data_IF_965682013091
#
_entry.id   IF_965682013091
#
_cell.length_a   1.000
_cell.length_b   1.000
_cell.length_c   1.000
_cell.angle_alpha   90.00
_cell.angle_beta   90.00
_cell.angle_gamma   90.00
#
_symmetry.space_group_name_H-M   'P 1'
#
loop_
_entity.id
_entity.type
_entity.pdbx_description
1 polymer ?
#
# COMPACT_ATOMS: atom_id res chain seq x y z
N UNK A 1 2.64 31.00 18.45
CA UNK A 1 3.81 30.77 17.91
C UNK A 1 4.29 29.21 18.15
N UNK A 2 4.07 28.39 17.43
CA UNK A 2 4.75 26.79 18.20
C UNK A 2 6.38 26.91 17.87
N UNK A 3 6.75 26.34 18.89
CA UNK A 3 8.48 26.60 18.89
C UNK A 3 9.33 25.05 18.18
N UNK A 4 9.62 25.68 16.78
CA UNK A 4 10.56 24.23 15.95
C UNK A 4 11.01 23.21 16.47
N UNK A 5 11.86 23.33 17.89
CA UNK A 5 12.53 22.55 18.16
C UNK A 5 12.62 21.20 19.53
N UNK A 6 11.26 21.16 19.93
CA UNK A 6 11.24 20.21 20.88
C UNK A 6 10.71 18.81 20.12
N UNK A 7 11.58 17.61 20.07
CA UNK A 7 11.09 16.17 19.50
C UNK A 7 10.10 15.63 20.49
N UNK A 8 9.02 15.51 19.94
CA UNK A 8 7.92 14.84 20.81
C UNK A 8 7.74 13.91 21.03
N UNK A 9 7.58 14.13 22.63
CA UNK A 9 7.50 12.73 23.79
C UNK A 9 7.71 11.57 23.18
N UNK A 10 6.58 11.32 22.44
CA UNK A 10 6.61 9.74 21.76
C UNK A 10 7.47 9.57 20.95
N UNK A 11 8.31 9.96 20.64
CA UNK A 11 9.44 10.18 19.63
C UNK A 11 10.64 9.86 20.33
N UNK A 12 10.71 10.09 21.83
CA UNK A 12 11.71 9.96 22.69
C UNK A 12 12.16 8.80 23.69
N UNK A 13 11.12 8.39 23.56
CA UNK A 13 10.53 6.82 24.03
C UNK A 13 11.34 6.02 23.33
N UNK A 14 11.59 4.95 24.25
CA UNK A 14 12.58 3.49 24.23
C UNK A 14 11.46 2.52 22.33
N UNK A 15 11.86 2.11 21.75
CA UNK A 15 10.73 1.43 20.38
C UNK A 15 10.18 0.26 21.50
N UNK A 16 10.44 -0.33 22.43
CA UNK A 16 9.83 -1.12 23.46
C UNK A 16 7.99 -0.49 23.75
N UNK A 17 8.40 0.19 23.93
CA UNK A 17 7.22 1.27 24.17
C UNK A 17 5.98 1.59 23.14
N UNK A 18 7.08 1.86 22.35
CA UNK A 18 6.17 2.42 20.90
C UNK A 18 5.39 0.75 20.56
N UNK A 19 6.16 -0.20 20.21
CA UNK A 19 5.33 -1.34 19.92
C UNK A 19 4.32 -2.09 21.09
N UNK A 20 4.67 -1.54 22.30
CA UNK A 20 3.65 -1.73 23.44
C UNK A 20 2.52 -0.74 22.86
N UNK A 21 2.85 -0.31 22.53
CA UNK A 21 1.75 1.29 22.17
C UNK A 21 0.44 0.54 21.55
N UNK A 22 1.42 0.27 19.77
CA UNK A 22 0.90 -0.69 18.82
C UNK A 22 0.47 -1.81 19.04
N UNK A 23 0.18 -2.40 20.54
CA UNK A 23 -0.15 -3.91 20.37
C UNK A 23 -1.71 -3.87 20.76
N UNK A 24 -1.97 -1.98 21.65
CA UNK A 24 -2.91 -1.78 21.87
C UNK A 24 -4.40 -1.61 20.55
N UNK A 25 -3.65 -1.25 19.59
CA UNK A 25 -4.50 -1.30 18.33
C UNK A 25 -5.24 -2.46 17.82
N UNK A 26 -6.64 -1.99 17.85
CA UNK A 26 -7.28 -3.51 17.99
C UNK A 26 -7.56 -4.24 16.46
N UNK A 27 -6.72 -2.95 15.35
CA UNK A 27 -7.02 -4.15 13.57
C UNK A 27 -5.48 -3.82 13.13
N UNK A 28 -5.28 -4.97 12.21
CA UNK A 28 -4.17 -4.44 11.57
C UNK A 28 -4.15 -2.67 10.75
N UNK A 29 -5.09 -2.28 10.38
CA UNK A 29 -5.06 -1.31 9.81
C UNK A 29 -4.68 -0.22 10.23
N UNK A 30 -4.91 -0.02 11.63
CA UNK A 30 -5.08 0.67 12.65
C UNK A 30 -3.20 0.97 12.90
N UNK A 31 -2.80 -0.14 13.19
CA UNK A 31 -1.40 -0.44 13.32
C UNK A 31 -0.51 0.23 12.52
N UNK A 32 -0.82 -0.33 10.67
CA UNK A 32 -0.01 0.18 10.44
C UNK A 32 -0.09 1.76 9.95
N UNK A 33 -1.41 2.73 10.10
CA UNK A 33 -1.51 3.74 10.40
C UNK A 33 -0.68 4.65 10.95
N UNK A 34 -0.93 3.71 12.30
CA UNK A 34 0.27 4.43 13.27
C UNK A 34 1.48 4.66 12.50
N UNK A 35 1.91 3.45 12.19
CA UNK A 35 3.21 3.16 11.52
C UNK A 35 3.63 4.40 10.66
N UNK A 36 2.47 4.63 9.71
CA UNK A 36 2.79 5.62 8.73
C UNK A 36 2.58 7.41 8.77
N UNK A 37 2.23 7.60 10.40
CA UNK A 37 2.28 8.69 11.17
C UNK A 37 3.37 9.69 10.94
N UNK A 38 4.45 9.21 10.89
CA UNK A 38 5.79 9.70 10.81
C UNK A 38 7.18 8.60 10.54
N UNK A 39 8.09 8.68 9.76
CA UNK A 39 9.27 7.79 9.61
C UNK A 39 9.64 7.29 10.75
N UNK A 40 10.20 7.91 12.20
CA UNK A 40 10.34 7.38 13.13
C UNK A 40 9.63 5.64 13.58
N UNK A 41 8.10 6.27 13.36
CA UNK A 41 7.49 5.30 13.75
C UNK A 41 7.09 3.96 13.09
N UNK A 42 7.67 4.50 11.30
CA UNK A 42 7.47 3.89 10.28
C UNK A 42 8.68 2.35 10.43
N UNK A 43 10.06 3.13 10.86
CA UNK A 43 11.47 2.34 10.66
C UNK A 43 11.09 1.69 12.00
N UNK A 44 10.87 1.66 12.79
CA UNK A 44 10.57 1.22 14.40
C UNK A 44 9.25 0.35 14.14
N UNK A 45 8.36 0.93 13.63
CA UNK A 45 6.83 -0.25 14.20
C UNK A 45 6.77 -1.32 12.68
N UNK A 46 6.91 -0.83 11.82
CA UNK A 46 6.69 -1.80 10.57
C UNK A 46 6.85 -3.32 10.03
N UNK A 47 8.37 -3.33 10.65
CA UNK A 47 8.77 -4.91 10.48
C UNK A 47 7.98 -5.80 11.04
N UNK A 48 7.79 -4.86 12.27
CA UNK A 48 7.55 -5.74 13.46
C UNK A 48 5.81 -6.14 13.03
N UNK A 49 5.00 -5.00 12.71
CA UNK A 49 3.49 -5.18 12.20
C UNK A 49 3.17 -6.13 11.21
N UNK A 50 4.25 -6.34 10.13
CA UNK A 50 4.41 -7.28 9.04
C UNK A 50 4.85 -8.58 9.53
N UNK A 51 5.56 -8.57 10.40
CA UNK A 51 6.46 -10.25 10.65
C UNK A 51 5.19 -10.64 11.85
N UNK A 52 4.25 -9.70 12.34
CA UNK A 52 2.76 -10.70 12.71
C UNK A 52 2.24 -10.99 12.15
N UNK A 53 1.64 -9.89 10.69
CA UNK A 53 0.78 -9.84 9.91
C UNK A 53 1.21 -11.35 9.28
N UNK A 54 2.18 -11.57 8.81
CA UNK A 54 2.50 -12.81 7.88
C UNK A 54 2.28 -14.71 8.79
N UNK A 55 2.03 -14.26 10.00
CA UNK A 55 1.74 -15.49 10.63
C UNK A 55 0.36 -15.68 11.11
N UNK A 56 -0.63 -14.82 10.65
CA UNK A 56 -1.80 -14.68 10.74
C UNK A 56 -2.44 -15.59 9.12
N UNK A 57 -3.11 -16.21 9.40
CA UNK A 57 -3.94 -16.84 8.19
C UNK A 57 -4.90 -15.77 7.03
N UNK A 58 -5.67 -15.44 8.46
CA UNK A 58 -6.62 -13.91 8.04
C UNK A 58 -5.64 -12.88 7.46
N UNK A 59 -5.12 -12.74 7.74
CA UNK A 59 -4.05 -11.21 7.09
C UNK A 59 -2.78 -11.49 6.14
N UNK A 60 -2.35 -13.14 5.43
CA UNK A 60 -1.59 -13.78 5.04
C UNK A 60 -1.43 -12.54 3.65
N UNK A 61 -2.30 -12.36 3.19
CA UNK A 61 -2.80 -11.65 1.61
C UNK A 61 -2.72 -10.37 1.71
N UNK A 62 -2.93 -9.63 2.88
CA UNK A 62 -2.90 -8.11 3.21
C UNK A 62 -2.18 -7.26 3.58
N UNK A 63 -1.27 -8.31 3.99
CA UNK A 63 0.28 -7.72 4.39
C UNK A 63 1.12 -7.33 3.18
N UNK A 64 0.84 -8.29 2.07
CA UNK A 64 1.19 -8.04 1.10
C UNK A 64 1.33 -6.64 0.34
N UNK A 65 -0.38 -6.88 0.15
CA UNK A 65 -0.32 -5.23 -0.32
C UNK A 65 0.13 -4.16 -0.17
N UNK A 66 -0.17 -4.07 1.27
CA UNK A 66 0.46 -2.83 2.40
C UNK A 66 1.75 -3.00 1.76
N UNK A 67 2.92 -3.77 1.98
CA UNK A 67 4.27 -4.05 1.42
C UNK A 67 4.24 -2.95 0.78
N UNK A 68 3.67 -3.75 -0.59
CA UNK A 68 3.71 -3.22 -1.46
C UNK A 68 3.35 -1.93 -2.08
N UNK A 69 2.29 -1.13 -1.09
CA UNK A 69 1.88 0.13 -1.23
C UNK A 69 3.20 0.96 -0.61
N UNK A 70 3.91 0.14 0.23
CA UNK A 70 5.10 1.01 1.13
C UNK A 70 6.26 1.00 0.32
N UNK A 71 6.37 0.42 -0.59
CA UNK A 71 7.63 -0.57 -0.33
C UNK A 71 8.92 -1.29 -0.01
N UNK A 72 8.34 -1.83 0.90
CA UNK A 72 9.06 -3.00 1.72
C UNK A 72 9.44 -4.07 1.20
N UNK A 73 10.57 -4.21 0.62
CA UNK A 73 10.99 -5.45 -0.25
C UNK A 73 11.49 -6.26 0.86
N UNK A 74 12.12 -6.12 1.85
CA UNK A 74 12.21 -7.09 2.88
C UNK A 74 11.18 -7.51 3.47
N UNK A 75 10.22 -7.36 3.62
CA UNK A 75 8.80 -8.12 3.90
C UNK A 75 8.45 -8.82 2.42
N UNK A 76 8.28 -8.54 1.75
CA UNK A 76 7.98 -9.09 0.38
C UNK A 76 9.21 -10.32 0.23
N UNK A 77 10.13 -10.12 0.09
CA UNK A 77 11.07 -11.43 0.51
C UNK A 77 10.53 -12.87 1.45
N UNK A 78 10.89 -12.01 2.88
CA UNK A 78 10.35 -12.67 3.91
C UNK A 78 8.86 -13.31 3.30
N UNK A 79 8.21 -12.78 3.02
CA UNK A 79 6.63 -13.32 2.95
C UNK A 79 6.54 -14.56 1.47
N UNK A 80 7.20 -14.29 0.53
CA UNK A 80 7.34 -15.10 -0.35
C UNK A 80 7.93 -15.98 -0.24
N UNK A 81 8.95 -15.95 0.16
CA UNK A 81 10.35 -17.30 0.45
C UNK A 81 9.24 -18.36 1.74
N UNK A 82 8.86 -17.74 2.29
CA UNK A 82 8.16 -18.42 3.44
C UNK A 82 6.88 -19.73 2.46
N UNK A 83 6.58 -18.80 1.60
CA UNK A 83 5.16 -19.06 0.74
C UNK A 83 6.08 -20.52 -0.73
N UNK A 84 7.14 -20.17 -0.60
CA UNK A 84 7.47 -20.69 -1.75
C UNK A 84 8.09 -22.33 -1.42
N UNK A 85 8.19 -22.46 0.39
CA UNK A 85 8.23 -23.62 1.36
C UNK A 85 7.35 -24.32 0.84
N UNK A 86 5.73 -23.91 1.76
CA UNK A 86 4.49 -24.03 1.98
C UNK A 86 3.58 -24.78 0.27
N UNK A 87 4.24 -24.51 -0.93
CA UNK A 87 3.43 -24.77 -2.12
C UNK A 87 4.18 -25.40 -3.09
N UNK A 88 3.96 -26.65 -3.15
CA UNK A 88 4.21 -27.38 -4.19
C UNK A 88 3.57 -27.43 -5.85
N UNK A 89 4.59 -26.60 -6.33
CA UNK A 89 4.10 -26.58 -7.94
C UNK A 89 2.57 -26.75 -8.30
N UNK A 90 2.09 -25.57 -8.48
CA UNK A 90 0.89 -25.46 -9.30
C UNK A 90 1.40 -23.79 -9.93
N UNK A 91 2.08 -23.80 -11.25
CA UNK A 91 2.57 -22.58 -11.64
C UNK A 91 1.65 -21.53 -11.74
N UNK A 92 0.23 -21.65 -12.44
CA UNK A 92 -0.68 -21.04 -12.61
C UNK A 92 -0.98 -19.76 -11.45
N UNK A 93 -1.17 -20.74 -10.19
CA UNK A 93 -1.53 -19.81 -8.51
C UNK A 93 -0.25 -18.94 -8.04
N UNK A 94 1.25 -18.75 -8.59
CA UNK A 94 2.18 -18.28 -8.65
C UNK A 94 2.14 -17.17 -9.33
N UNK A 95 1.96 -17.33 -10.55
CA UNK A 95 1.61 -15.93 -11.63
C UNK A 95 0.51 -14.75 -10.98
N UNK A 96 -0.51 -15.50 -10.42
CA UNK A 96 -2.09 -14.45 -10.43
C UNK A 96 -1.00 -13.60 -8.95
N UNK A 97 -0.49 -14.19 -7.60
CA UNK A 97 0.19 -13.82 -7.12
C UNK A 97 0.87 -12.82 -6.88
N UNK A 98 1.71 -12.77 -8.00
CA UNK A 98 3.12 -11.24 -8.21
C UNK A 98 2.29 -10.67 -9.36
N UNK A 99 1.07 -11.28 -9.72
CA UNK A 99 0.42 -9.71 -10.93
C UNK A 99 -0.49 -8.84 -10.19
N UNK A 100 -1.34 -9.13 -9.07
CA UNK A 100 -2.32 -8.31 -7.62
C UNK A 100 -1.30 -7.46 -7.44
N UNK A 101 0.06 -7.79 -6.57
CA UNK A 101 0.96 -7.09 -5.88
C UNK A 101 1.65 -5.92 -6.96
N UNK A 102 1.42 -6.30 -7.86
CA UNK A 102 2.49 -5.15 -8.84
C UNK A 102 0.95 -4.08 -9.51
N UNK A 103 0.16 -4.47 -9.39
CA UNK A 103 -1.08 -3.19 -9.81
C UNK A 103 -0.90 -2.48 -8.74
N UNK A 104 -0.40 -2.73 -7.01
CA UNK A 104 -0.43 -2.17 -6.16
C UNK A 104 0.46 -1.31 -5.86
N UNK A 105 1.91 -2.16 -6.07
CA UNK A 105 3.23 -1.13 -6.30
C UNK A 105 3.16 -0.16 -7.64
N UNK A 106 2.78 -0.18 -8.65
CA UNK A 106 2.57 0.59 -9.71
C UNK A 106 1.05 2.00 -9.35
N UNK A 107 0.12 1.73 -8.72
CA UNK A 107 -0.50 2.96 -8.29
C UNK A 107 0.11 3.48 -7.05
N UNK A 108 0.89 3.13 -6.38
CA UNK A 108 1.54 3.85 -5.33
C UNK A 108 3.33 4.36 -5.68
N UNK A 109 3.47 4.04 -7.04
CA UNK A 109 4.33 4.61 -7.42
C UNK A 109 5.60 4.10 -7.16
N UNK A 110 5.85 2.92 -6.42
CA UNK A 110 6.94 2.00 -5.70
C UNK A 110 7.48 1.37 -7.25
N UNK A 111 7.84 1.82 -7.75
CA UNK A 111 9.31 1.83 -8.79
C UNK A 111 10.21 0.45 -8.15
N UNK A 112 10.91 0.75 -7.19
CA UNK A 112 11.41 -0.81 -6.81
C UNK A 112 10.79 -1.96 -6.40
N UNK A 113 9.68 -2.13 -6.04
CA UNK A 113 8.83 -3.08 -6.03
C UNK A 113 8.25 -3.66 -7.30
N UNK A 114 8.08 -2.39 -8.15
CA UNK A 114 7.61 -3.42 -9.73
C UNK A 114 8.78 -3.58 -10.41
N UNK A 115 10.37 -3.14 -10.12
CA UNK A 115 11.03 -3.88 -10.67
C UNK A 115 11.37 -5.15 -10.41
N UNK A 116 11.67 -5.33 -8.58
CA UNK A 116 11.72 -6.32 -8.03
C UNK A 116 10.50 -7.62 -8.37
N UNK A 117 9.34 -6.93 -8.74
CA UNK A 117 8.18 -7.80 -9.16
C UNK A 117 8.52 -8.76 -10.67
N UNK A 118 8.40 -7.84 -11.10
CA UNK A 118 9.16 -8.26 -12.64
C UNK A 118 9.92 -9.50 -12.95
N UNK A 119 11.51 -8.74 -12.04
CA UNK A 119 12.80 -9.63 -12.48
C UNK A 119 11.92 -10.83 -11.85
N UNK A 120 10.98 -11.38 -11.04
CA UNK A 120 10.27 -12.80 -10.40
C UNK A 120 9.34 -13.22 -11.48
N UNK A 121 8.63 -12.69 -12.71
CA UNK A 121 8.30 -13.31 -13.43
C UNK A 121 6.97 -12.84 -13.02
N UNK A 122 6.61 -11.20 -12.95
CA UNK A 122 5.14 -10.77 -12.60
C UNK A 122 4.65 -10.32 -14.02
N UNK A 123 3.71 -10.52 -14.62
CA UNK A 123 3.33 -10.54 -16.09
C UNK A 123 2.32 -9.44 -15.96
N UNK A 124 3.33 -8.02 -16.85
CA UNK A 124 2.55 -6.49 -17.28
C UNK A 124 1.61 -6.66 -17.86
N UNK A 125 0.96 -7.55 -18.51
CA UNK A 125 -0.69 -7.62 -19.05
C UNK A 125 -0.93 -8.55 -18.90
N UNK A 126 -1.20 -9.01 -17.23
CA UNK A 126 -1.65 -9.97 -17.31
C UNK A 126 -3.30 -9.13 -17.14
N UNK A 127 -4.10 -9.50 -17.26
CA UNK A 127 -5.78 -9.24 -16.99
C UNK A 127 -6.16 -10.11 -15.93
N UNK A 128 -6.18 -9.59 -14.70
CA UNK A 128 -7.55 -10.34 -13.88
C UNK A 128 -8.52 -10.93 -14.50
N UNK A 129 -8.90 -12.34 -13.64
CA UNK A 129 -10.32 -12.50 -13.67
C UNK A 129 -10.95 -11.73 -12.45
N UNK A 130 -12.24 -11.35 -13.35
CA UNK A 130 -12.84 -10.20 -12.47
C UNK A 130 -14.12 -10.53 -11.79
N UNK A 131 -13.22 -11.73 -10.77
CA UNK A 131 -14.20 -12.00 -9.67
C UNK A 131 -13.36 -11.18 -8.25
N UNK A 132 -14.26 -10.40 -8.07
CA UNK A 132 -14.56 -9.60 -6.37
C UNK A 132 -13.90 -8.41 -5.99
N UNK A 133 -14.59 -7.39 -6.00
CA UNK A 133 -14.45 -5.99 -4.93
C UNK A 133 -13.40 -5.21 -5.38
N UNK A 134 -13.03 -5.14 -6.26
CA UNK A 134 -12.40 -3.70 -6.82
C UNK A 134 -13.30 -3.34 -7.68
N UNK A 135 -13.59 -1.86 -8.04
CA UNK A 135 -14.13 -1.43 -9.38
C UNK A 135 -12.33 -1.25 -10.03
N UNK A 136 -11.77 -2.17 -10.46
CA UNK A 136 -10.70 -1.95 -10.91
C UNK A 136 -11.21 -1.88 -12.83
N UNK A 137 -10.87 0.10 -12.86
CA UNK A 137 -11.38 0.45 -14.36
C UNK A 137 -10.43 -0.18 -15.50
N UNK A 138 -9.76 -0.60 -14.70
CA UNK A 138 -8.08 -1.31 -15.92
C UNK A 138 -8.11 -2.44 -16.00
N UNK A 139 -7.87 -2.97 -17.46
CA UNK A 139 -7.55 -4.49 -17.34
C UNK A 139 -6.37 -5.08 -17.10
N UNK A 140 -5.17 -3.94 -17.39
CA UNK A 140 -3.74 -5.01 -16.96
C UNK A 140 -2.90 -3.71 -16.01
N UNK A 141 -2.12 -4.71 -15.13
CA UNK A 141 -0.94 -3.64 -14.81
C UNK A 141 0.23 -2.51 -15.78
N UNK A 142 -0.07 -2.97 -16.86
CA UNK A 142 0.31 -1.94 -17.55
C UNK A 142 -0.37 -0.34 -18.16
N UNK A 143 -1.68 -0.68 -18.41
CA UNK A 143 -2.69 -0.43 -18.56
C UNK A 143 -2.79 0.89 -17.90
N UNK A 144 -2.44 0.89 -16.28
CA UNK A 144 -2.23 1.64 -15.17
C UNK A 144 -1.38 2.09 -14.89
N UNK A 145 -0.25 1.57 -14.99
CA UNK A 145 0.82 2.38 -15.66
C UNK A 145 1.42 3.98 -16.23
N UNK A 146 0.70 3.20 -17.42
CA UNK A 146 0.01 4.26 -18.46
C UNK A 146 -0.60 5.24 -18.47
N UNK A 147 -1.87 5.04 -17.62
CA UNK A 147 -2.76 6.45 -16.98
C UNK A 147 -2.07 6.69 -16.01
N UNK A 148 -1.52 6.71 -14.83
CA UNK A 148 -0.55 6.87 -14.07
C UNK A 148 -0.15 7.90 -14.48
N UNK A 149 0.71 8.03 -15.62
CA UNK A 149 1.53 8.87 -16.20
C UNK A 149 0.60 10.07 -17.28
N UNK A 150 -0.17 9.30 -17.59
CA UNK A 150 -1.07 10.35 -18.72
C UNK A 150 -2.12 11.12 -17.57
N UNK A 151 -2.34 10.86 -16.58
CA UNK A 151 -3.07 11.54 -15.15
C UNK A 151 -2.26 11.51 -14.24
N UNK A 152 -1.26 12.13 -13.99
CA UNK A 152 -0.25 12.28 -12.58
C UNK A 152 -1.14 13.10 -11.32
N UNK A 153 -2.03 12.42 -11.30
CA UNK A 153 -2.77 13.23 -9.48
C UNK A 153 -2.25 12.07 -8.69
N UNK A 154 -2.50 12.67 -6.97
CA UNK A 154 -2.44 12.01 -5.45
C UNK A 154 -3.76 11.30 -6.51
N UNK A 155 -3.71 9.67 -5.72
CA UNK A 155 -4.92 8.97 -6.14
C UNK A 155 -5.58 9.27 -4.83
N UNK A 156 -6.60 10.35 -4.93
CA UNK A 156 -7.64 10.78 -4.92
C UNK A 156 -8.47 9.63 -5.63
N UNK A 157 -8.64 8.83 -4.76
CA UNK A 157 -9.62 7.60 -4.54
C UNK A 157 -10.96 8.46 -4.85
N UNK A 158 -11.79 7.59 -5.98
CA UNK A 158 -12.94 8.33 -6.82
C UNK A 158 -13.69 8.48 -5.45
N UNK A 159 -13.80 9.21 -5.39
CA UNK A 159 -15.20 9.93 -4.27
C UNK A 159 -16.57 9.81 -5.58
N UNK A 160 -17.22 8.68 -5.03
CA UNK A 160 -18.55 8.54 -6.13
C UNK A 160 -19.30 9.83 -6.49
N UNK A 161 -19.29 10.01 -7.77
CA UNK A 161 -19.94 11.16 -8.07
C UNK A 161 -21.38 11.69 -7.56
N UNK A 162 -21.68 10.91 -6.52
CA UNK A 162 -23.04 11.24 -5.75
C UNK A 162 -22.49 11.90 -4.75
N UNK A 163 -21.60 11.98 -3.85
CA UNK A 163 -20.81 12.90 -3.07
C UNK A 163 -20.73 14.11 -2.99
N UNK A 164 -20.48 14.52 -4.24
CA UNK A 164 -20.21 15.95 -5.42
C UNK A 164 -21.55 16.42 -4.97
N UNK A 165 -22.29 15.92 -5.67
CA UNK A 165 -23.66 16.48 -5.62
C UNK A 165 -24.31 16.66 -3.91
N UNK A 166 -23.64 16.05 -2.99
CA UNK A 166 -24.67 16.17 -1.69
C UNK A 166 -23.58 17.63 -1.00
N UNK A 167 -22.53 17.84 -1.83
CA UNK A 167 -21.76 18.91 -1.16
C UNK A 167 -21.62 20.44 -2.01
N UNK A 168 -22.24 19.98 -2.86
CA UNK A 168 -22.01 21.30 -4.29
C UNK A 168 -23.04 22.39 -3.82
N UNK A 169 -23.40 22.55 -2.26
CA UNK A 169 -24.94 23.74 -2.68
C UNK A 169 -23.79 25.38 -2.07
N UNK A 170 -22.21 24.54 -1.80
CA UNK A 170 -21.44 26.15 -1.51
C UNK A 170 -20.49 26.40 -2.09
N UNK A 171 -19.82 27.28 -2.75
CA UNK A 171 -18.69 27.89 -3.84
C UNK A 171 -18.96 27.27 -5.07
N UNK A 172 -19.79 28.08 -5.58
CA UNK A 172 -19.72 28.96 -7.44
C UNK A 172 -18.67 29.54 -6.56
N UNK A 173 -17.50 29.99 -7.32
CA UNK A 173 -16.41 31.52 -7.49
C UNK A 173 -15.34 30.71 -8.31
N UNK A 174 -14.90 31.13 -9.13
CA UNK A 174 -13.72 30.86 -10.06
C UNK A 174 -12.51 31.21 -9.45
N UNK A 175 -11.45 30.53 -9.93
CA UNK A 175 -10.06 31.14 -10.68
C UNK A 175 -8.90 30.28 -10.68
N UNK A 176 -8.65 30.29 -11.99
CA UNK A 176 -7.53 29.55 -12.31
C UNK A 176 -6.09 29.71 -11.59
N UNK A 177 -5.11 27.94 -12.09
CA UNK A 177 -4.14 28.11 -11.59
C UNK A 177 -3.32 27.12 -12.48
N UNK A 178 -2.87 28.05 -14.06
CA UNK A 178 -1.47 28.00 -14.06
C UNK A 178 -0.44 27.57 -13.15
N UNK A 179 -0.06 26.64 -13.60
CA UNK A 179 1.59 26.31 -14.15
C UNK A 179 2.42 26.77 -13.94
N UNK A 180 3.63 26.77 -13.24
CA UNK A 180 5.13 26.85 -13.21
C UNK A 180 6.22 25.97 -13.28
#
# INVERSE_FOLDING_TARGET
MATPNSTPTLLTMPAEIMVMISAHSETFQSKVNLARTCSVMYDTLIDDIYRQASKSESLARTHIYEACRDGNIPTLERSFQAEALSISRLDHQIQQRFNRPLYTAIQFYQVRVVQWLLARGADPNFVGQREISMPMLFDSPLQVAVQSTVMPGIPEWCIPEKWYRMGSGFLSGESALHCK
#
